data_IF_622236554662
#
_entry.id   IF_622236554662
#
_cell.length_a   1.000
_cell.length_b   1.000
_cell.length_c   1.000
_cell.angle_alpha   90.00
_cell.angle_beta   90.00
_cell.angle_gamma   90.00
#
_symmetry.space_group_name_H-M   'P 1'
#
loop_
_entity.id
_entity.type
_entity.pdbx_description
1 polymer ?
#
# COMPACT_ATOMS: atom_id res chain seq x y z
N UNK A 1 -0.45 -24.46 -19.14
CA UNK A 1 -1.52 -23.32 -20.01
C UNK A 1 -0.53 -22.49 -19.34
N UNK A 2 0.08 -21.78 -20.08
CA UNK A 2 0.56 -20.01 -20.17
C UNK A 2 -0.54 -19.79 -21.04
N UNK A 3 -1.53 -18.16 -20.50
CA UNK A 3 -1.96 -17.49 -21.32
C UNK A 3 -1.33 -16.45 -21.37
N UNK A 4 -1.05 -16.74 -23.29
CA UNK A 4 0.18 -15.46 -23.64
C UNK A 4 -0.52 -14.20 -23.57
N UNK A 5 -2.08 -14.04 -23.60
CA UNK A 5 -2.47 -12.69 -23.40
C UNK A 5 -2.16 -12.30 -21.78
N UNK A 6 -2.05 -12.63 -20.84
CA UNK A 6 -1.39 -12.70 -19.15
C UNK A 6 -0.04 -11.76 -19.41
N UNK A 7 0.82 -12.51 -20.50
CA UNK A 7 2.24 -12.40 -20.35
C UNK A 7 1.91 -11.05 -21.16
N UNK A 8 1.52 -10.59 -22.39
CA UNK A 8 1.29 -9.50 -22.81
C UNK A 8 1.03 -8.48 -22.22
N UNK A 9 0.09 -8.34 -21.06
CA UNK A 9 -0.53 -7.58 -20.65
C UNK A 9 0.38 -7.14 -19.40
N UNK A 10 1.23 -7.85 -19.16
CA UNK A 10 2.50 -7.68 -17.75
C UNK A 10 3.65 -7.32 -18.66
N UNK A 11 4.31 -7.64 -19.84
CA UNK A 11 4.88 -6.70 -20.60
C UNK A 11 4.59 -5.05 -20.75
N UNK A 12 3.42 -5.26 -21.25
CA UNK A 12 2.73 -4.05 -21.59
C UNK A 12 3.16 -2.90 -20.24
N UNK A 13 2.34 -3.26 -19.02
CA UNK A 13 2.17 -2.50 -17.81
C UNK A 13 3.94 -2.46 -17.33
N UNK A 14 4.57 -3.58 -17.77
CA UNK A 14 6.43 -3.42 -17.03
C UNK A 14 7.46 -2.31 -17.67
N UNK A 15 6.87 -2.27 -19.14
CA UNK A 15 7.21 -1.21 -20.03
C UNK A 15 6.84 0.30 -19.74
N UNK A 16 5.73 -0.24 -19.22
CA UNK A 16 4.84 1.37 -19.10
C UNK A 16 5.11 1.87 -17.52
N UNK A 17 5.78 0.99 -16.68
CA UNK A 17 6.10 2.24 -15.30
C UNK A 17 7.81 1.99 -15.52
N UNK A 18 8.55 0.60 -16.68
CA UNK A 18 9.80 1.54 -16.59
C UNK A 18 10.09 2.79 -17.22
N UNK A 19 9.78 3.33 -17.95
CA UNK A 19 9.34 4.34 -18.51
C UNK A 19 9.16 6.18 -18.04
N UNK A 20 8.36 5.12 -16.64
CA UNK A 20 8.32 6.08 -15.36
C UNK A 20 8.65 6.57 -14.16
N UNK A 21 9.81 5.14 -14.08
CA UNK A 21 11.05 4.92 -13.28
C UNK A 21 11.66 6.03 -13.55
N UNK A 22 11.85 7.15 -12.60
CA UNK A 22 12.98 8.20 -12.45
C UNK A 22 13.99 7.13 -11.54
N UNK A 23 15.63 6.65 -12.09
CA UNK A 23 16.33 6.31 -11.04
C UNK A 23 16.64 7.43 -9.98
N UNK A 24 16.30 8.30 -10.09
CA UNK A 24 16.67 9.46 -9.01
C UNK A 24 15.32 10.32 -8.71
N UNK A 25 13.99 9.59 -9.35
CA UNK A 25 12.50 10.27 -8.98
C UNK A 25 11.87 9.54 -8.28
N UNK A 26 10.81 10.76 -7.50
CA UNK A 26 9.75 10.04 -6.65
C UNK A 26 8.72 8.98 -7.41
N UNK A 27 9.05 7.63 -7.40
CA UNK A 27 8.51 6.92 -7.89
C UNK A 27 7.16 6.85 -6.71
N UNK A 28 6.81 6.92 -5.73
CA UNK A 28 5.81 7.21 -4.64
C UNK A 28 4.50 7.12 -5.43
N UNK A 29 4.27 7.87 -6.59
CA UNK A 29 3.27 8.43 -7.56
C UNK A 29 2.72 7.33 -8.45
N UNK A 30 3.62 6.65 -8.52
CA UNK A 30 4.09 5.44 -9.94
C UNK A 30 3.39 4.18 -8.91
N UNK A 31 3.99 4.08 -7.54
CA UNK A 31 3.46 2.82 -6.38
C UNK A 31 1.99 3.26 -6.64
N UNK A 32 1.43 4.48 -6.27
CA UNK A 32 0.28 4.84 -6.02
C UNK A 32 -0.68 4.27 -7.85
N UNK A 33 -0.48 5.22 -8.31
CA UNK A 33 -1.18 4.45 -9.75
C UNK A 33 -1.34 2.90 -9.90
N UNK A 34 -0.28 2.19 -9.76
CA UNK A 34 -0.03 0.62 -9.38
C UNK A 34 -1.20 0.53 -8.95
N UNK A 35 -1.21 0.45 -7.57
CA UNK A 35 -2.06 0.42 -6.41
C UNK A 35 -3.44 0.41 -7.11
N UNK A 36 -4.39 1.87 -7.44
CA UNK A 36 -5.21 2.35 -8.23
C UNK A 36 -5.35 1.13 -9.16
N UNK A 37 -4.20 0.41 -10.09
CA UNK A 37 -4.97 -0.53 -11.15
C UNK A 37 -5.27 -1.84 -10.23
N UNK A 38 -4.25 -2.36 -9.74
CA UNK A 38 -4.39 -3.31 -8.32
C UNK A 38 -5.98 -3.64 -7.92
N UNK A 39 -6.60 -1.83 -6.91
CA UNK A 39 -7.78 -2.33 -6.75
C UNK A 39 -9.08 -2.35 -7.71
N UNK A 40 -8.84 -2.07 -8.76
CA UNK A 40 -9.69 -1.80 -9.76
C UNK A 40 -9.49 -3.78 -10.48
N UNK A 41 -8.53 -4.32 -10.52
CA UNK A 41 -8.72 -5.95 -10.72
C UNK A 41 -8.73 -6.69 -9.65
N UNK A 42 -8.79 -6.23 -8.56
CA UNK A 42 -9.41 -7.16 -7.35
C UNK A 42 -10.69 -6.86 -6.97
N UNK A 43 -10.99 -5.62 -7.63
CA UNK A 43 -12.40 -5.27 -7.04
C UNK A 43 -13.09 -4.58 -5.74
N UNK A 44 -11.64 -4.19 -5.23
CA UNK A 44 -11.51 -3.46 -3.81
C UNK A 44 -12.09 -2.17 -3.83
N UNK A 45 -12.74 -2.05 -2.76
CA UNK A 45 -13.66 -0.78 -2.45
C UNK A 45 -12.35 0.48 -2.33
N UNK A 46 -10.98 0.25 -1.97
CA UNK A 46 -10.51 1.21 -1.10
C UNK A 46 -8.89 0.61 -0.86
N UNK A 47 -7.83 1.26 -1.10
CA UNK A 47 -6.69 1.21 -0.46
C UNK A 47 -5.90 2.35 -0.04
N UNK A 48 -4.86 1.61 0.80
CA UNK A 48 -3.82 2.88 1.39
C UNK A 48 -2.45 2.27 1.17
N UNK A 49 -1.52 3.70 0.93
CA UNK A 49 -0.31 3.08 0.67
C UNK A 49 0.76 3.95 1.59
N UNK A 50 1.36 2.95 2.39
CA UNK A 50 2.40 3.19 3.47
C UNK A 50 3.79 2.96 2.86
N UNK A 51 4.52 4.14 3.49
CA UNK A 51 5.82 4.22 3.71
C UNK A 51 7.12 3.58 4.72
N UNK A 52 7.77 3.05 4.28
CA UNK A 52 8.64 2.80 5.82
C UNK A 52 9.82 3.87 5.47
N UNK A 53 9.86 4.69 6.71
CA UNK A 53 11.60 5.06 7.03
C UNK A 53 11.43 6.86 6.88
N UNK A 54 9.96 7.46 5.70
CA UNK A 54 9.75 8.27 5.81
C UNK A 54 9.73 9.44 6.98
N UNK A 55 9.17 8.57 8.09
CA UNK A 55 8.58 9.28 9.16
C UNK A 55 8.93 8.66 10.80
N UNK A 56 10.65 8.99 11.00
CA UNK A 56 11.55 8.83 11.82
C UNK A 56 11.40 7.12 12.18
N UNK A 57 11.50 6.23 11.53
CA UNK A 57 11.32 4.47 11.41
C UNK A 57 10.04 4.51 12.19
N UNK A 58 8.89 5.07 11.66
CA UNK A 58 7.37 5.06 11.83
C UNK A 58 6.68 4.94 10.31
N UNK A 59 5.71 4.11 10.55
CA UNK A 59 4.72 3.61 8.82
C UNK A 59 4.26 5.46 8.84
N UNK A 60 4.38 5.88 7.06
CA UNK A 60 3.83 7.05 6.44
C UNK A 60 2.55 6.73 5.46
N UNK A 61 1.22 7.25 6.09
CA UNK A 61 0.08 7.20 4.71
C UNK A 61 0.60 7.97 3.59
N UNK A 62 1.15 7.33 2.57
CA UNK A 62 0.92 8.54 1.22
C UNK A 62 -0.43 9.22 0.90
N UNK A 63 -0.36 10.08 0.75
CA UNK A 63 -1.84 10.57 -0.13
C UNK A 63 -1.48 11.50 -1.35
N UNK A 64 -1.52 10.95 -2.46
CA UNK A 64 -1.39 11.86 -3.19
C UNK A 64 -1.95 13.32 -3.15
N UNK A 65 -1.39 14.69 -3.85
CA UNK A 65 -2.31 15.77 -3.27
C UNK A 65 -2.59 16.20 -5.04
N UNK A 66 -3.75 16.61 -5.56
CA UNK A 66 -4.37 17.19 -6.81
C UNK A 66 -3.15 17.99 -7.06
N UNK A 67 -2.76 17.97 -8.32
CA UNK A 67 -2.23 19.13 -9.39
C UNK A 67 -2.03 20.81 -8.70
N UNK A 68 -2.85 21.12 -8.23
CA UNK A 68 -3.87 22.40 -7.64
C UNK A 68 -3.04 22.57 -6.00
N UNK A 69 -3.15 21.34 -5.36
CA UNK A 69 -3.00 21.37 -3.89
C UNK A 69 -1.92 21.34 -3.49
N UNK A 70 -0.49 21.22 -4.51
CA UNK A 70 1.22 21.18 -3.53
C UNK A 70 1.68 19.88 -3.40
N UNK A 71 2.67 19.28 -2.99
CA UNK A 71 3.51 18.29 -3.04
C UNK A 71 2.73 17.33 -2.31
N UNK A 72 2.81 15.89 -2.86
CA UNK A 72 2.54 15.04 -1.84
C UNK A 72 2.79 14.83 -0.25
N UNK A 73 1.42 14.41 0.22
CA UNK A 73 1.53 14.48 1.73
C UNK A 73 1.78 12.92 2.23
N UNK A 74 2.86 13.01 3.19
CA UNK A 74 2.81 12.61 3.93
C UNK A 74 2.38 12.10 5.45
N UNK A 75 1.66 11.50 5.85
CA UNK A 75 0.74 11.38 7.10
C UNK A 75 1.18 10.06 8.19
N UNK A 76 1.88 10.53 8.98
CA UNK A 76 2.06 9.60 10.52
C UNK A 76 1.31 8.43 10.69
N UNK A 77 0.88 7.31 10.58
CA UNK A 77 0.55 6.34 10.40
C UNK A 77 0.72 5.18 12.07
N UNK A 78 1.51 6.06 12.90
CA UNK A 78 2.63 5.33 13.96
C UNK A 78 3.14 4.09 13.88
N UNK A 79 3.95 3.44 14.83
CA UNK A 79 5.41 2.74 15.01
C UNK A 79 5.19 1.51 14.30
N UNK A 80 6.32 0.85 13.79
CA UNK A 80 6.03 -0.44 13.21
C UNK A 80 6.42 -1.34 14.43
N UNK A 81 5.33 -2.29 15.02
CA UNK A 81 5.36 -2.44 16.72
C UNK A 81 4.12 -3.71 16.09
N UNK A 82 4.17 -5.13 16.71
CA UNK A 82 3.09 -6.09 16.90
C UNK A 82 2.30 -5.36 17.15
N UNK A 83 1.11 -6.24 17.30
CA UNK A 83 -0.46 -5.74 17.79
C UNK A 83 -0.75 -4.54 17.85
N UNK A 84 -0.10 -3.78 16.96
CA UNK A 84 -0.88 -2.64 16.49
C UNK A 84 -2.21 -2.95 15.31
N UNK A 85 -1.40 -2.41 14.06
CA UNK A 85 -1.90 -2.60 12.85
C UNK A 85 -1.91 -3.68 11.98
N UNK A 86 -2.54 -4.01 11.13
CA UNK A 86 -1.97 -4.94 9.94
C UNK A 86 -0.87 -4.58 9.22
N UNK A 87 -0.96 -3.29 8.87
CA UNK A 87 0.18 -2.77 8.33
C UNK A 87 1.43 -2.53 9.22
N UNK A 88 1.39 -2.71 10.17
CA UNK A 88 2.85 -3.00 10.86
C UNK A 88 2.92 -4.45 10.91
N UNK A 89 2.30 -5.24 11.52
CA UNK A 89 2.38 -6.32 11.34
C UNK A 89 3.50 -6.91 9.43
N UNK A 90 2.72 -6.20 8.65
CA UNK A 90 3.43 -7.01 7.31
C UNK A 90 4.77 -6.43 7.45
N UNK A 91 4.28 -5.05 7.79
CA UNK A 91 6.20 -4.18 7.97
C UNK A 91 6.81 -4.97 7.93
N UNK A 92 7.22 -5.94 9.79
CA UNK A 92 7.60 -6.22 10.53
C UNK A 92 8.20 -7.83 9.97
N UNK A 93 7.26 -8.22 9.78
CA UNK A 93 7.16 -9.96 9.41
C UNK A 93 7.48 -10.04 7.96
N UNK A 94 7.31 -9.19 7.04
CA UNK A 94 7.65 -8.75 5.99
C UNK A 94 7.04 -10.20 4.44
N UNK A 95 5.92 -10.25 5.09
CA UNK A 95 5.02 -11.41 4.43
C UNK A 95 3.29 -11.16 4.23
N UNK A 96 3.06 -11.34 2.86
CA UNK A 96 1.35 -10.58 2.75
C UNK A 96 0.47 -11.91 3.74
N UNK A 97 -0.65 -10.61 3.93
CA UNK A 97 -1.27 -11.25 4.98
C UNK A 97 -2.64 -10.90 4.03
N UNK A 98 -3.78 -11.95 5.11
CA UNK A 98 -5.35 -11.83 4.32
C UNK A 98 -5.89 -11.47 5.68
N UNK A 99 -6.95 -10.79 5.93
CA UNK A 99 -7.93 -10.80 7.17
C UNK A 99 -9.18 -10.73 6.41
N UNK A 100 -10.15 -11.84 6.77
CA UNK A 100 -11.08 -11.78 6.14
C UNK A 100 -11.78 -11.09 6.90
N UNK A 101 -12.21 -10.79 8.13
CA UNK A 101 -13.03 -10.32 9.06
C UNK A 101 -12.05 -9.60 10.06
N UNK A 102 -11.47 -8.10 9.83
CA UNK A 102 -10.94 -7.72 10.87
C UNK A 102 -11.52 -7.15 11.81
N UNK A 103 -13.10 -7.18 12.18
CA UNK A 103 -14.74 -6.99 12.81
C UNK A 103 -13.31 -8.24 14.62
N UNK A 104 -13.25 -7.29 15.23
CA UNK A 104 -13.09 -7.48 16.58
C UNK A 104 -11.53 -9.01 16.40
N UNK A 105 -10.85 -8.73 15.80
CA UNK A 105 -9.28 -9.59 15.27
C UNK A 105 -8.46 -8.86 16.76
N UNK A 106 -8.52 -9.51 17.61
CA UNK A 106 -7.32 -9.34 18.71
C UNK A 106 -6.02 -9.36 18.51
N UNK A 107 -5.60 -9.51 17.18
CA UNK A 107 -4.31 -9.62 16.66
C UNK A 107 -4.02 -8.10 16.67
N UNK A 108 -4.79 -7.60 15.52
CA UNK A 108 -5.04 -5.93 15.51
C UNK A 108 -5.64 -5.11 15.61
N UNK A 109 -5.48 -4.78 17.43
CA UNK A 109 -6.87 -4.12 17.89
C UNK A 109 -6.65 -2.60 17.55
N UNK A 110 -5.80 -1.85 16.63
CA UNK A 110 -6.21 -0.96 15.73
C UNK A 110 -6.42 -0.84 14.26
N UNK A 111 -6.60 -2.11 13.88
CA UNK A 111 -7.36 -2.59 12.42
C UNK A 111 -6.63 -2.14 12.07
N UNK A 112 -7.44 -1.28 10.63
CA UNK A 112 -6.22 -0.73 9.33
C UNK A 112 -5.45 0.68 9.80
N UNK A 113 -5.91 1.64 11.37
CA UNK A 113 -5.53 2.34 11.75
C UNK A 113 -6.07 3.93 10.54
N UNK A 114 -7.19 3.54 9.90
CA UNK A 114 -7.89 4.66 8.97
C UNK A 114 -9.46 4.34 9.68
N UNK A 115 -10.18 3.71 10.21
CA UNK A 115 -11.39 3.30 10.96
C UNK A 115 -12.02 4.22 11.50
N UNK A 116 -11.36 5.34 12.26
CA UNK A 116 -11.81 6.15 12.71
C UNK A 116 -12.79 7.34 12.27
N UNK A 117 -12.00 7.57 11.44
CA UNK A 117 -12.56 9.36 11.14
C UNK A 117 -13.51 8.74 9.80
N UNK A 118 -14.05 7.75 9.19
CA UNK A 118 -14.55 7.77 7.46
C UNK A 118 -16.10 7.18 7.95
N UNK A 119 -16.81 6.49 8.61
CA UNK A 119 -17.82 5.84 8.40
C UNK A 119 -17.91 4.30 8.16
N UNK A 120 -16.61 4.09 6.76
CA UNK A 120 -16.14 3.38 6.50
C UNK A 120 -16.11 2.16 7.11
N UNK A 121 -16.57 0.81 7.65
CA UNK A 121 -16.27 -0.40 7.62
C UNK A 121 -15.97 -1.04 7.07
N UNK A 122 -13.84 -0.71 7.19
CA UNK A 122 -13.37 -2.09 6.50
C UNK A 122 -13.62 -3.94 7.13
N UNK A 123 -13.73 -5.10 6.46
CA UNK A 123 -14.54 -5.63 6.78
C UNK A 123 -13.40 -7.13 6.30
N UNK A 124 -12.75 -7.01 5.18
CA UNK A 124 -11.52 -7.78 4.73
C UNK A 124 -10.25 -6.68 4.45
N UNK A 125 -9.31 -7.55 4.73
CA UNK A 125 -7.81 -6.33 4.51
C UNK A 125 -6.85 -7.94 3.55
N UNK A 126 -6.15 -7.53 2.35
CA UNK A 126 -5.32 -7.74 1.55
C UNK A 126 -4.05 -6.89 1.75
N UNK A 127 -3.11 -7.37 2.80
CA UNK A 127 -1.71 -6.47 2.95
C UNK A 127 -0.45 -7.35 2.20
N UNK A 128 0.24 -6.49 1.00
CA UNK A 128 1.25 -7.06 0.59
C UNK A 128 2.59 -5.94 0.69
N UNK A 129 4.06 -6.58 1.50
CA UNK A 129 5.20 -5.80 1.07
C UNK A 129 5.49 -5.79 0.11
N UNK A 130 5.94 -4.35 -0.67
CA UNK A 130 6.86 -3.66 -1.70
C UNK A 130 7.83 -3.97 -1.37
N UNK A 131 8.64 -4.73 -1.90
CA UNK A 131 10.36 -4.81 -1.39
C UNK A 131 10.94 -4.13 -2.54
N UNK A 132 11.63 -3.16 -2.42
CA UNK A 132 12.70 -2.32 -3.63
C UNK A 132 13.98 -2.66 -2.90
N UNK A 133 14.87 -2.75 -3.80
CA UNK A 133 16.49 -2.57 -3.45
C UNK A 133 16.86 -1.98 -2.52
N UNK A 134 16.03 -0.40 -2.38
CA UNK A 134 16.34 0.30 -0.89
C UNK A 134 15.55 0.34 -0.14
N UNK A 135 14.22 0.02 -0.38
CA UNK A 135 13.52 0.15 1.17
C UNK A 135 12.26 -1.05 1.26
N UNK A 136 10.88 -0.41 1.78
CA UNK A 136 9.78 -1.43 1.83
C UNK A 136 9.02 -0.46 2.10
N UNK A 137 7.64 -0.81 0.97
CA UNK A 137 6.36 0.04 0.90
C UNK A 137 5.30 -1.25 1.13
N UNK A 138 3.75 -0.97 1.40
CA UNK A 138 3.37 -1.44 2.29
C UNK A 138 1.57 -1.39 1.45
#
# INVERSE_FOLDING_TARGET
YQDSNMQNVVDDLTSYLEQRLDPGGDNKLLLYDLCTVIKTATKADGFALYLLGECNNSLCLFKPTGAEDGPPTLIPAGPITFGTTIAAHVATTRKTLLVEDITGDERFPEGTGQDSDSGNHVHSVLCLPILTAIGLYL
#
